data_IF_985578429680
#
_entry.id   IF_985578429680
#
_cell.length_a   1.000
_cell.length_b   1.000
_cell.length_c   1.000
_cell.angle_alpha   90.00
_cell.angle_beta   90.00
_cell.angle_gamma   90.00
#
_symmetry.space_group_name_H-M   'P 1'
#
loop_
_entity.id
_entity.type
_entity.pdbx_description
1 polymer ?
#
# COMPACT_ATOMS: atom_id res chain seq x y z
N UNK A 1 4.78 26.06 -42.05
CA UNK A 1 4.17 25.28 -41.49
C UNK A 1 4.28 25.31 -40.13
N UNK A 2 3.36 25.80 -38.99
CA UNK A 2 3.31 25.54 -37.63
C UNK A 2 2.45 24.79 -36.91
N UNK A 3 2.66 23.88 -36.59
CA UNK A 3 2.00 22.68 -35.80
C UNK A 3 1.96 23.39 -34.53
N UNK A 4 0.67 24.03 -34.07
CA UNK A 4 0.00 24.45 -32.69
C UNK A 4 -0.25 22.57 -31.74
N UNK A 5 0.21 22.26 -31.50
CA UNK A 5 0.38 21.52 -29.89
C UNK A 5 -0.76 21.70 -28.93
N UNK A 6 -1.78 21.09 -29.28
CA UNK A 6 -3.42 21.26 -28.79
C UNK A 6 -3.29 21.17 -26.79
N UNK A 7 -2.77 21.93 -25.82
CA UNK A 7 -2.52 21.36 -24.88
C UNK A 7 -3.47 21.79 -24.16
N UNK A 8 -4.99 21.53 -23.83
CA UNK A 8 -6.04 21.45 -23.38
C UNK A 8 -6.39 20.06 -22.45
N UNK A 9 -6.16 20.17 -21.35
CA UNK A 9 -6.14 18.74 -20.43
C UNK A 9 -7.66 18.03 -20.22
N UNK A 10 -8.05 17.78 -20.81
CA UNK A 10 -9.47 16.68 -21.02
C UNK A 10 -8.87 15.84 -19.29
N UNK A 11 -10.54 15.28 -18.85
CA UNK A 11 -10.55 14.61 -18.08
C UNK A 11 -10.45 13.35 -18.70
N UNK A 12 -9.43 12.24 -17.84
CA UNK A 12 -9.25 10.97 -18.83
C UNK A 12 -9.77 9.62 -18.15
N UNK A 13 -10.61 8.44 -17.79
CA UNK A 13 -11.30 7.51 -17.30
C UNK A 13 -9.60 6.71 -17.03
N UNK A 14 -9.42 6.22 -15.70
CA UNK A 14 -8.49 5.58 -15.14
C UNK A 14 -9.16 4.62 -14.31
N UNK A 15 -8.57 2.95 -15.15
CA UNK A 15 -8.71 2.25 -14.55
C UNK A 15 -7.22 1.35 -13.85
N UNK A 16 -7.14 0.51 -12.66
CA UNK A 16 -6.13 0.29 -12.29
C UNK A 16 -6.41 -0.96 -12.92
N UNK A 17 -5.18 -1.89 -12.62
CA UNK A 17 -5.64 -2.86 -13.15
C UNK A 17 -4.30 -3.84 -11.93
N UNK A 18 -4.41 -4.33 -11.14
CA UNK A 18 -3.35 -5.07 -10.30
C UNK A 18 -3.34 -6.65 -10.57
N UNK A 19 -2.03 -7.02 -10.62
CA UNK A 19 -1.88 -8.97 -11.37
C UNK A 19 -2.22 -9.37 -9.98
N UNK A 20 -2.99 -10.86 -10.22
CA UNK A 20 -3.15 -11.91 -9.29
C UNK A 20 -1.97 -12.34 -8.38
N UNK A 21 -1.10 -12.15 -9.28
CA UNK A 21 0.27 -12.90 -8.67
C UNK A 21 0.80 -11.75 -7.32
N UNK A 22 0.84 -10.31 -7.79
CA UNK A 22 0.98 -9.37 -6.69
C UNK A 22 0.19 -9.39 -5.52
N UNK A 23 -1.04 -9.49 -5.59
CA UNK A 23 -1.91 -10.32 -4.58
C UNK A 23 -1.53 -11.35 -3.78
N UNK A 24 -0.89 -12.58 -4.81
CA UNK A 24 -0.82 -13.52 -3.70
C UNK A 24 0.32 -13.81 -3.39
N UNK A 25 1.19 -12.57 -4.14
CA UNK A 25 2.77 -12.60 -3.27
C UNK A 25 2.50 -11.69 -2.09
N UNK A 26 1.50 -10.53 -2.04
CA UNK A 26 1.56 -10.20 -0.79
C UNK A 26 1.14 -10.78 0.43
N UNK A 27 0.44 -11.29 0.18
CA UNK A 27 -0.51 -12.16 0.98
C UNK A 27 0.79 -13.53 1.60
N UNK A 28 1.52 -13.86 1.20
CA UNK A 28 2.13 -15.07 1.06
C UNK A 28 3.38 -14.16 2.07
N UNK A 29 3.66 -13.08 1.98
CA UNK A 29 4.60 -11.99 2.66
C UNK A 29 3.94 -12.06 3.97
N UNK A 30 2.92 -11.20 4.19
CA UNK A 30 2.06 -11.32 4.89
C UNK A 30 1.82 -12.46 6.19
N UNK A 31 1.71 -13.45 5.05
CA UNK A 31 1.62 -15.31 6.10
C UNK A 31 3.10 -15.53 6.61
N UNK A 32 4.22 -14.58 6.07
CA UNK A 32 5.66 -15.34 6.93
C UNK A 32 6.04 -14.04 7.81
N UNK A 33 5.03 -12.84 8.08
CA UNK A 33 5.53 -11.99 8.64
C UNK A 33 5.97 -12.73 10.48
N UNK A 34 7.36 -12.15 10.99
CA UNK A 34 7.47 -12.34 11.89
C UNK A 34 7.33 -11.50 12.75
N UNK A 35 6.42 -11.67 13.47
CA UNK A 35 5.69 -10.87 14.65
C UNK A 35 6.61 -10.49 15.81
N UNK A 36 6.86 -9.24 16.53
CA UNK A 36 7.95 -9.19 17.60
C UNK A 36 7.00 -9.77 18.91
N UNK A 37 7.80 -9.49 20.03
CA UNK A 37 7.05 -9.55 21.40
C UNK A 37 6.13 -8.25 21.65
N UNK A 38 5.41 -8.66 22.71
CA UNK A 38 4.61 -7.81 22.81
C UNK A 38 5.57 -6.59 23.67
N UNK A 39 4.71 -5.22 23.83
CA UNK A 39 5.66 -4.08 23.97
C UNK A 39 5.64 -3.96 25.75
N UNK A 40 6.50 -3.48 26.27
CA UNK A 40 6.67 -3.32 27.73
C UNK A 40 5.97 -2.02 28.51
N UNK A 41 5.37 -1.57 27.83
CA UNK A 41 4.44 -0.67 28.10
C UNK A 41 2.74 -0.57 27.49
N UNK A 42 1.52 -0.07 28.41
CA UNK A 42 0.10 0.16 27.94
C UNK A 42 0.00 0.86 26.96
N UNK A 43 0.49 2.15 26.99
CA UNK A 43 0.59 3.09 26.24
C UNK A 43 0.76 2.99 24.91
N UNK A 44 1.21 4.48 24.09
CA UNK A 44 1.07 3.79 22.68
C UNK A 44 2.74 4.86 22.84
N UNK A 45 3.28 5.11 23.81
CA UNK A 45 4.94 5.71 23.37
C UNK A 45 5.74 5.24 23.13
N UNK A 46 5.44 3.62 22.98
CA UNK A 46 6.46 2.68 22.26
C UNK A 46 6.10 2.80 20.66
N UNK A 47 4.65 3.45 19.94
CA UNK A 47 4.51 3.04 18.62
C UNK A 47 3.24 2.31 19.15
N UNK A 48 3.01 1.83 17.40
CA UNK A 48 1.97 1.11 17.36
C UNK A 48 1.91 -0.04 17.64
N UNK A 49 0.91 -0.51 18.42
CA UNK A 49 0.84 -1.82 19.58
C UNK A 49 0.55 -2.91 18.79
N UNK A 50 1.26 -4.19 19.35
CA UNK A 50 1.54 -5.56 18.18
C UNK A 50 -0.12 -5.65 18.46
N UNK A 51 -0.86 -5.79 19.26
CA UNK A 51 -2.55 -6.02 19.20
C UNK A 51 -3.56 -5.87 18.02
N UNK A 52 -2.81 -4.04 17.33
CA UNK A 52 -3.26 -3.79 16.59
C UNK A 52 -3.24 -4.45 15.08
N UNK A 53 -2.16 -4.92 14.89
CA UNK A 53 -1.36 -5.57 13.91
C UNK A 53 -1.84 -7.51 13.55
N UNK A 54 -2.68 -7.68 14.67
CA UNK A 54 -2.95 -9.17 15.09
C UNK A 54 -4.51 -9.29 13.96
#
# INVERSE_FOLDING_TARGET
MSTTVDTTPGIRSFQIEIPQEQIDDLRGRIAATRWPTEELVEDRSQGVQLATLR
#
